data_IF_501605053210
#
_entry.id   IF_501605053210
#
_cell.length_a   1.000
_cell.length_b   1.000
_cell.length_c   1.000
_cell.angle_alpha   90.00
_cell.angle_beta   90.00
_cell.angle_gamma   90.00
#
_symmetry.space_group_name_H-M   'P 1'
#
loop_
_entity.id
_entity.type
_entity.pdbx_description
1 polymer ?
#
# COMPACT_ATOMS: atom_id res chain seq x y z
N UNK A 1 3.73 22.35 -12.24
CA UNK A 1 3.09 21.61 -12.45
C UNK A 1 3.01 20.26 -11.31
N UNK A 2 1.92 20.27 -10.37
CA UNK A 2 2.16 19.63 -9.25
C UNK A 2 2.20 17.68 -9.97
N UNK A 3 2.41 17.18 -9.60
CA UNK A 3 2.96 15.91 -10.08
C UNK A 3 2.20 14.91 -9.43
N UNK A 4 1.15 15.24 -8.04
CA UNK A 4 0.20 14.89 -7.34
C UNK A 4 -1.06 15.12 -8.27
N UNK A 5 -0.97 16.01 -8.89
CA UNK A 5 -2.49 16.46 -9.93
C UNK A 5 -2.52 15.58 -11.02
N UNK A 6 -1.31 15.26 -11.16
CA UNK A 6 -1.12 14.39 -12.43
C UNK A 6 -1.49 12.74 -12.22
N UNK A 7 -1.01 12.68 -11.48
CA UNK A 7 -1.45 10.74 -10.45
C UNK A 7 -2.90 11.50 -10.37
N UNK A 8 -3.52 11.92 -9.77
CA UNK A 8 -5.01 11.95 -9.48
C UNK A 8 -5.45 12.39 -11.30
N UNK A 9 -5.28 12.83 -12.02
CA UNK A 9 -5.46 12.83 -13.13
C UNK A 9 -5.61 11.29 -13.69
N UNK A 10 -4.94 11.03 -13.97
CA UNK A 10 -4.36 9.20 -13.80
C UNK A 10 -5.52 8.15 -13.58
N UNK A 11 -5.26 8.41 -12.26
CA UNK A 11 -6.47 7.61 -11.59
C UNK A 11 -8.09 7.74 -11.58
N UNK A 12 -8.15 9.38 -11.84
CA UNK A 12 -9.41 9.52 -12.54
C UNK A 12 -10.13 8.79 -13.64
N UNK A 13 -9.47 8.99 -14.39
CA UNK A 13 -9.23 7.86 -16.30
C UNK A 13 -9.07 6.46 -15.35
N UNK A 14 -8.21 6.32 -15.14
CA UNK A 14 -8.50 4.50 -14.22
C UNK A 14 -9.76 4.26 -14.16
N UNK A 15 -10.72 4.65 -12.61
CA UNK A 15 -11.60 5.13 -12.32
C UNK A 15 -12.80 4.97 -13.21
N UNK A 16 -12.91 5.90 -14.00
CA UNK A 16 -14.03 6.01 -15.24
C UNK A 16 -13.78 5.04 -16.27
N UNK A 17 -11.98 4.30 -16.64
CA UNK A 17 -12.36 3.47 -17.77
C UNK A 17 -12.64 1.90 -17.28
N UNK A 18 -12.34 1.71 -15.77
CA UNK A 18 -12.70 0.37 -15.09
C UNK A 18 -14.22 0.37 -14.84
N UNK A 19 -14.72 1.86 -14.96
CA UNK A 19 -16.25 1.79 -14.39
C UNK A 19 -17.15 1.03 -15.84
N UNK A 20 -16.42 1.70 -17.59
CA UNK A 20 -17.10 1.77 -18.35
C UNK A 20 -16.79 0.52 -18.71
N UNK A 21 -15.69 -0.71 -18.33
CA UNK A 21 -15.47 -1.99 -18.99
C UNK A 21 -16.65 -2.90 -17.76
N UNK A 22 -16.55 -2.76 -16.75
CA UNK A 22 -17.52 -3.35 -15.89
C UNK A 22 -18.91 -3.38 -16.35
N UNK A 23 -19.21 -1.79 -16.73
CA UNK A 23 -20.61 -1.94 -17.22
C UNK A 23 -20.72 -2.19 -18.61
N UNK A 24 -19.73 -2.27 -19.66
CA UNK A 24 -20.37 -3.22 -20.59
C UNK A 24 -19.64 -4.18 -20.82
N UNK A 25 -19.51 -5.24 -20.61
CA UNK A 25 -19.53 -6.68 -20.01
C UNK A 25 -20.55 -6.93 -19.38
N UNK A 26 -21.12 -6.02 -18.46
CA UNK A 26 -22.07 -6.51 -17.20
C UNK A 26 -23.17 -6.51 -18.15
N UNK A 27 -23.88 -5.29 -19.07
CA UNK A 27 -24.58 -5.39 -19.69
C UNK A 27 -24.33 -6.72 -20.95
N UNK A 28 -23.80 -6.76 -21.68
CA UNK A 28 -23.55 -8.08 -22.34
C UNK A 28 -23.86 -9.41 -22.05
N UNK A 29 -23.24 -9.19 -20.72
CA UNK A 29 -23.41 -10.90 -20.00
C UNK A 29 -25.30 -11.02 -19.59
N UNK A 30 -25.97 -10.09 -19.33
CA UNK A 30 -26.94 -10.03 -19.10
C UNK A 30 -28.10 -10.80 -19.98
N UNK A 31 -27.68 -10.45 -21.74
CA UNK A 31 -28.41 -10.81 -22.58
C UNK A 31 -27.77 -12.71 -23.17
N UNK A 32 -27.06 -13.01 -22.03
CA UNK A 32 -26.11 -14.08 -22.74
C UNK A 32 -26.26 -15.62 -21.61
N UNK A 33 -26.54 -16.76 -22.28
CA UNK A 33 -26.81 -17.89 -21.28
C UNK A 33 -25.82 -18.24 -20.20
N UNK A 34 -25.77 -18.63 -19.54
CA UNK A 34 -25.04 -19.08 -18.24
C UNK A 34 -23.25 -18.83 -18.52
N UNK A 35 -23.44 -20.15 -19.50
CA UNK A 35 -22.05 -20.32 -19.52
C UNK A 35 -21.25 -19.34 -21.18
N UNK A 36 -22.08 -18.69 -21.49
CA UNK A 36 -21.58 -17.96 -22.35
C UNK A 36 -21.07 -16.54 -21.72
N UNK A 37 -22.05 -16.00 -20.66
CA UNK A 37 -21.50 -15.02 -19.64
C UNK A 37 -20.64 -15.30 -18.78
N UNK A 38 -20.41 -16.30 -18.09
CA UNK A 38 -18.88 -16.65 -17.54
C UNK A 38 -17.65 -16.34 -18.50
N UNK A 39 -17.68 -16.62 -19.59
CA UNK A 39 -16.43 -16.60 -20.25
C UNK A 39 -16.11 -15.07 -20.90
N UNK A 40 -17.42 -14.77 -20.83
CA UNK A 40 -17.52 -13.26 -20.97
C UNK A 40 -16.81 -12.09 -19.82
N UNK A 41 -17.45 -13.11 -18.63
CA UNK A 41 -17.02 -12.37 -17.54
C UNK A 41 -15.63 -12.39 -17.11
N UNK A 42 -14.80 -13.40 -17.35
CA UNK A 42 -13.58 -13.78 -17.65
C UNK A 42 -12.73 -12.88 -18.54
N UNK A 43 -13.25 -12.69 -19.70
CA UNK A 43 -12.58 -11.64 -20.27
C UNK A 43 -12.50 -10.63 -19.74
N UNK A 44 -13.59 -10.03 -18.86
CA UNK A 44 -13.94 -8.69 -18.19
C UNK A 44 -12.48 -8.78 -17.59
N UNK A 45 -12.00 -9.59 -16.64
CA UNK A 45 -11.42 -9.71 -15.61
C UNK A 45 -9.80 -9.42 -16.43
N UNK A 46 -9.55 -10.03 -17.32
CA UNK A 46 -8.71 -10.04 -18.14
C UNK A 46 -8.43 -8.61 -18.52
N UNK A 47 -9.01 -8.04 -19.19
CA UNK A 47 -9.13 -6.54 -19.84
C UNK A 47 -8.93 -5.91 -18.30
N UNK A 48 -9.45 -6.08 -17.03
CA UNK A 48 -8.76 -5.00 -16.12
C UNK A 48 -7.69 -5.71 -15.59
N UNK A 49 -7.00 -6.43 -15.97
CA UNK A 49 -5.69 -7.07 -15.37
C UNK A 49 -4.70 -6.15 -16.21
N UNK A 50 -4.94 -6.10 -17.45
CA UNK A 50 -4.34 -5.29 -18.89
C UNK A 50 -4.17 -3.70 -18.51
N UNK A 51 -5.76 -3.20 -17.46
CA UNK A 51 -5.93 -1.60 -17.64
C UNK A 51 -5.16 -1.03 -16.51
N UNK A 52 -4.97 -2.34 -15.31
CA UNK A 52 -3.78 -1.98 -14.22
C UNK A 52 -2.88 -1.63 -14.69
N UNK A 53 -2.37 -2.70 -15.43
CA UNK A 53 -0.59 -2.86 -16.33
C UNK A 53 -0.34 -1.28 -16.73
N UNK A 54 -1.39 -0.72 -18.08
CA UNK A 54 -1.60 0.09 -18.91
C UNK A 54 -1.59 1.40 -17.37
N UNK A 55 -2.05 1.62 -16.84
CA UNK A 55 -1.92 2.42 -15.53
C UNK A 55 -0.56 2.71 -14.59
N UNK A 56 0.01 1.14 -14.68
CA UNK A 56 1.41 1.62 -13.84
C UNK A 56 2.12 2.28 -14.83
N UNK A 57 1.93 1.78 -16.25
CA UNK A 57 3.17 2.22 -17.14
C UNK A 57 3.10 3.85 -17.58
N UNK A 58 2.02 4.83 -17.11
CA UNK A 58 1.00 6.34 -17.38
C UNK A 58 1.37 6.52 -15.97
N UNK A 59 1.85 6.04 -14.57
CA UNK A 59 2.15 6.85 -13.75
C UNK A 59 3.58 6.62 -13.63
N UNK A 60 4.45 5.36 -13.98
CA UNK A 60 6.31 5.54 -14.58
C UNK A 60 6.32 6.64 -15.38
N UNK A 61 5.57 7.15 -15.90
CA UNK A 61 5.95 8.34 -16.79
C UNK A 61 5.89 9.27 -16.16
N UNK A 62 4.81 9.67 -15.54
CA UNK A 62 4.17 10.55 -15.20
C UNK A 62 5.35 11.18 -13.72
N UNK A 63 5.93 10.13 -13.23
CA UNK A 63 6.45 10.07 -12.02
C UNK A 63 8.02 10.24 -12.16
N UNK A 64 8.88 9.48 -13.61
CA UNK A 64 10.04 9.11 -13.76
C UNK A 64 11.04 8.83 -12.99
N UNK A 65 12.14 9.71 -12.86
CA UNK A 65 13.07 9.11 -11.72
C UNK A 65 12.66 10.13 -10.71
N UNK A 66 11.59 10.67 -10.23
CA UNK A 66 11.45 11.42 -9.49
C UNK A 66 10.67 10.32 -8.29
N UNK A 67 10.38 8.92 -8.03
CA UNK A 67 9.97 7.95 -7.30
C UNK A 67 10.09 6.57 -7.93
N UNK A 68 9.18 6.09 -7.47
CA UNK A 68 8.90 4.45 -7.91
C UNK A 68 7.19 4.91 -7.43
N UNK A 69 6.76 3.62 -8.65
CA UNK A 69 5.23 3.13 -8.22
C UNK A 69 5.64 1.71 -7.73
N UNK A 70 4.13 1.79 -6.99
CA UNK A 70 4.24 0.45 -5.93
C UNK A 70 2.90 -0.37 -6.27
N UNK A 71 1.84 0.33 -6.34
CA UNK A 71 0.54 -0.18 -6.83
C UNK A 71 -0.19 -1.61 -5.93
N UNK A 72 0.13 -0.80 -4.75
CA UNK A 72 -0.69 -2.09 -3.71
C UNK A 72 -1.76 -1.40 -2.91
N UNK A 73 -2.52 -2.61 -3.48
CA UNK A 73 -4.11 -2.69 -2.25
C UNK A 73 -3.77 -3.19 -0.72
N UNK A 74 -3.80 -2.18 0.32
CA UNK A 74 -3.10 -2.32 1.23
C UNK A 74 -4.79 -2.57 2.18
N UNK A 75 -5.93 -2.16 2.10
CA UNK A 75 -7.09 -1.68 2.77
C UNK A 75 -8.02 -1.80 1.88
N UNK A 76 -9.55 -3.14 2.07
CA UNK A 76 -10.32 -3.10 0.94
C UNK A 76 -11.85 -3.77 2.35
N UNK A 77 -12.50 -2.81 2.79
CA UNK A 77 -13.79 -2.46 3.74
C UNK A 77 -15.17 -2.91 2.90
N UNK A 78 -16.15 -3.43 3.27
CA UNK A 78 -17.42 -2.97 2.62
C UNK A 78 -18.32 -2.75 4.10
N UNK A 79 -18.83 -1.50 4.17
CA UNK A 79 -19.43 -0.92 4.81
C UNK A 79 -20.93 -0.83 5.07
N UNK A 80 -21.48 -1.24 3.88
CA UNK A 80 -22.37 -1.65 3.63
C UNK A 80 -22.98 -3.10 2.71
N UNK A 81 -23.73 -3.96 3.10
CA UNK A 81 -24.32 -4.98 2.08
C UNK A 81 -25.57 -5.55 2.47
N UNK A 82 -26.24 -5.88 1.82
CA UNK A 82 -27.80 -6.73 1.57
C UNK A 82 -28.17 -6.73 0.59
N UNK A 83 -29.25 -7.47 0.19
CA UNK A 83 -29.89 -7.62 -0.99
C UNK A 83 -30.14 -6.88 -1.95
N UNK A 84 -29.21 -6.26 -2.89
CA UNK A 84 -29.25 -5.96 -4.59
C UNK A 84 -28.33 -4.38 -3.99
N UNK A 85 -27.50 -4.54 -2.42
CA UNK A 85 -26.72 -3.18 -2.32
C UNK A 85 -25.11 -4.08 -1.81
N UNK A 86 -24.12 -3.16 -2.31
CA UNK A 86 -22.75 -3.27 -1.46
C UNK A 86 -22.01 -1.97 -1.96
N UNK A 87 -21.15 -1.64 -1.26
CA UNK A 87 -20.46 -0.46 -0.91
C UNK A 87 -18.96 -1.19 -0.36
N UNK A 88 -17.80 -0.91 -1.30
CA UNK A 88 -16.49 -1.22 -0.71
C UNK A 88 -15.78 0.12 -1.04
N UNK A 89 -14.81 0.73 0.35
CA UNK A 89 -13.62 1.32 0.41
C UNK A 89 -12.90 0.24 -0.15
N UNK A 90 -11.61 1.39 -1.43
CA UNK A 90 -10.81 0.43 -1.63
C UNK A 90 -9.50 1.06 -1.13
N UNK A 91 -8.38 1.10 -0.73
CA UNK A 91 -7.51 2.09 -0.30
C UNK A 91 -6.03 1.44 -0.67
N UNK A 92 -5.27 2.13 -1.53
CA UNK A 92 -4.69 1.94 -2.23
C UNK A 92 -2.91 2.92 -1.85
N UNK A 93 -1.87 2.31 -1.56
CA UNK A 93 -0.50 3.03 -2.13
C UNK A 93 0.10 2.98 -3.60
N UNK A 94 0.04 4.18 -3.93
CA UNK A 94 0.33 4.33 -5.49
C UNK A 94 1.90 4.64 -6.31
N UNK A 95 2.27 5.31 -4.74
CA UNK A 95 3.59 5.36 -5.37
C UNK A 95 4.46 6.04 -3.93
N UNK A 96 6.20 6.05 -4.14
CA UNK A 96 6.97 6.84 -3.41
C UNK A 96 7.29 8.08 -4.59
N UNK A 97 7.03 9.18 -3.64
CA UNK A 97 8.10 10.55 -4.88
C UNK A 97 8.80 10.89 -4.21
N UNK A 98 10.09 10.97 -4.36
CA UNK A 98 11.57 11.48 -3.78
C UNK A 98 11.58 12.75 -3.23
N UNK A 99 11.77 13.14 -2.09
CA UNK A 99 12.02 14.49 -1.55
C UNK A 99 13.08 15.05 -1.47
N UNK A 100 13.48 16.47 -1.65
CA UNK A 100 14.57 17.00 -1.25
C UNK A 100 15.14 16.97 -0.01
N UNK A 101 14.36 16.49 1.08
CA UNK A 101 14.90 15.78 2.25
C UNK A 101 15.17 14.72 2.44
N UNK A 102 16.66 14.51 2.61
CA UNK A 102 17.19 13.12 2.25
C UNK A 102 16.57 11.72 3.40
N UNK A 103 16.34 10.61 3.08
CA UNK A 103 15.75 9.61 3.81
C UNK A 103 14.50 9.81 3.45
N UNK A 104 13.74 10.61 2.88
CA UNK A 104 11.93 10.61 3.04
C UNK A 104 11.78 10.55 1.53
N UNK A 105 10.48 10.13 1.57
CA UNK A 105 9.53 9.89 0.31
C UNK A 105 8.12 10.76 0.68
N UNK A 106 7.48 11.24 -0.31
CA UNK A 106 5.80 11.28 -0.26
C UNK A 106 5.44 10.10 -0.63
N UNK A 107 4.73 9.29 0.29
CA UNK A 107 3.86 8.12 -0.73
C UNK A 107 2.67 8.68 -0.61
N UNK A 108 2.25 8.32 -2.07
CA UNK A 108 1.06 8.91 -2.48
C UNK A 108 -0.05 7.49 -2.30
N UNK A 109 -1.65 8.31 -1.48
CA UNK A 109 -2.71 7.29 -1.72
C UNK A 109 -3.47 7.37 -2.34
N UNK A 110 -4.22 6.94 -2.72
CA UNK A 110 -5.95 6.56 -3.16
C UNK A 110 -6.89 5.92 -2.24
N UNK A 111 -7.67 6.74 -2.19
CA UNK A 111 -8.85 5.47 -2.27
C UNK A 111 -10.23 5.68 -2.71
N UNK A 112 -10.83 4.39 -3.63
CA UNK A 112 -11.30 4.28 -4.37
C UNK A 112 -12.71 3.89 -3.61
N UNK A 113 -14.38 4.21 -3.95
CA UNK A 113 -15.17 3.59 -3.79
C UNK A 113 -15.60 2.57 -4.64
N UNK A 114 -16.26 1.37 -4.52
CA UNK A 114 -17.01 0.68 -5.39
C UNK A 114 -18.23 0.38 -5.22
N UNK A 115 -19.11 0.71 -6.04
CA UNK A 115 -20.83 0.56 -5.27
C UNK A 115 -21.74 -0.29 -6.42
N UNK A 116 -22.14 -1.24 -5.67
CA UNK A 116 -23.17 -2.11 -7.12
C UNK A 116 -24.46 -2.05 -6.21
N UNK A 117 -25.92 -1.30 -6.73
CA UNK A 117 -26.59 -1.28 -5.50
C UNK A 117 -27.54 -1.11 -6.91
N UNK A 118 -29.06 -2.37 -6.71
CA UNK A 118 -29.92 -2.89 -7.90
C UNK A 118 -29.18 -2.91 -9.56
N UNK A 119 -28.35 -3.13 -9.59
CA UNK A 119 -27.43 -3.73 -10.90
C UNK A 119 -26.69 -2.19 -11.57
N UNK A 120 -26.72 -1.14 -10.81
CA UNK A 120 -26.39 -0.08 -11.26
C UNK A 120 -24.39 -0.11 -10.48
N UNK A 121 -23.56 0.04 -11.03
CA UNK A 121 -22.23 0.04 -10.76
C UNK A 121 -21.23 0.95 -11.33
N UNK A 122 -20.78 1.53 -9.58
CA UNK A 122 -19.96 2.86 -9.72
C UNK A 122 -18.38 2.27 -9.34
N UNK A 123 -17.63 2.96 -9.76
CA UNK A 123 -16.09 2.87 -9.18
C UNK A 123 -15.63 4.45 -9.46
N UNK A 124 -15.23 4.97 -8.28
CA UNK A 124 -14.90 6.44 -8.46
C UNK A 124 -13.80 6.85 -7.27
N UNK A 125 -12.98 7.27 -7.87
CA UNK A 125 -11.70 7.79 -7.13
C UNK A 125 -12.68 8.99 -5.96
N UNK A 126 -12.29 8.83 -4.48
CA UNK A 126 -12.50 9.26 -3.52
C UNK A 126 -12.00 10.76 -2.83
N UNK A 127 -10.50 10.00 -2.93
CA UNK A 127 -9.49 11.11 -2.43
C UNK A 127 -8.37 10.85 -3.00
N UNK A 128 -7.50 11.26 -2.91
CA UNK A 128 -6.06 11.02 -3.20
C UNK A 128 -4.95 12.13 -1.79
N UNK A 129 -4.08 11.84 -1.44
CA UNK A 129 -3.53 12.46 0.14
C UNK A 129 -1.75 11.85 -0.23
N UNK A 130 -1.07 12.68 0.55
CA UNK A 130 0.21 12.20 0.50
C UNK A 130 0.48 11.78 1.93
N UNK A 131 1.67 11.23 2.32
CA UNK A 131 2.05 11.08 3.89
C UNK A 131 3.99 11.02 3.40
N UNK A 132 4.08 11.91 4.90
CA UNK A 132 5.96 11.77 4.70
C UNK A 132 6.35 10.39 5.37
N UNK A 133 6.87 9.82 4.25
CA UNK A 133 7.58 8.20 4.59
C UNK A 133 9.22 7.93 5.20
N UNK A 134 9.06 7.13 5.68
CA UNK A 134 10.94 7.17 5.46
C UNK A 134 11.62 6.30 4.53
N UNK A 135 12.61 6.53 3.42
CA UNK A 135 13.26 5.65 2.68
C UNK A 135 13.43 4.10 3.46
N UNK A 136 13.17 3.22 2.65
CA UNK A 136 13.39 2.21 3.53
C UNK A 136 13.95 1.20 2.12
N UNK A 137 15.95 1.40 2.20
CA UNK A 137 16.40 0.39 1.24
C UNK A 137 17.53 0.00 1.61
N UNK A 138 18.40 -1.72 0.99
CA UNK A 138 19.38 -1.59 1.93
C UNK A 138 21.00 -1.15 1.52
N UNK A 139 20.43 -0.27 0.99
CA UNK A 139 22.08 0.68 0.73
C UNK A 139 22.29 1.82 1.65
N UNK A 140 20.97 2.52 1.98
CA UNK A 140 21.17 3.26 3.16
C UNK A 140 20.55 3.15 4.48
N UNK A 141 19.70 2.30 4.31
CA UNK A 141 18.94 1.46 5.98
C UNK A 141 18.70 -0.14 5.77
N UNK A 142 20.37 -0.85 5.38
CA UNK A 142 20.43 -2.01 5.76
C UNK A 142 20.08 -2.31 6.76
N UNK A 143 19.70 -1.79 7.96
CA UNK A 143 19.65 -2.50 8.98
C UNK A 143 17.82 -2.73 9.18
N UNK A 144 16.94 -1.39 8.91
CA UNK A 144 15.52 -1.38 8.91
C UNK A 144 15.13 -2.42 7.64
N UNK A 145 15.60 -2.43 6.53
CA UNK A 145 15.63 -3.33 5.42
C UNK A 145 15.06 -4.72 5.93
N UNK A 146 16.65 -4.68 6.69
CA UNK A 146 16.34 -6.22 7.03
C UNK A 146 15.95 -6.54 8.28
N UNK A 147 15.52 -5.57 9.50
CA UNK A 147 14.40 -5.84 10.47
C UNK A 147 12.91 -6.22 9.36
N UNK A 148 12.43 -5.32 8.52
CA UNK A 148 11.24 -5.81 7.71
C UNK A 148 11.40 -7.35 7.54
N UNK A 149 12.40 -7.78 6.92
CA UNK A 149 11.96 -9.04 6.73
C UNK A 149 11.68 -10.04 7.67
N UNK A 150 12.60 -9.60 8.89
CA UNK A 150 13.02 -10.77 10.00
C UNK A 150 11.47 -10.21 10.69
N UNK A 151 10.62 -9.61 10.51
CA UNK A 151 9.26 -9.12 11.30
C UNK A 151 8.30 -10.35 10.84
N UNK A 152 8.10 -11.13 11.69
CA UNK A 152 6.85 -12.23 11.14
C UNK A 152 5.53 -11.51 11.61
N UNK A 153 5.22 -10.93 10.57
CA UNK A 153 3.95 -9.75 10.28
C UNK A 153 2.89 -10.92 9.98
N UNK A 154 2.90 -12.21 10.06
CA UNK A 154 1.25 -13.06 10.43
C UNK A 154 1.14 -12.73 11.99
N UNK A 155 2.36 -12.49 12.51
CA UNK A 155 1.94 -13.12 13.87
C UNK A 155 1.36 -11.53 14.79
N UNK A 156 1.60 -10.51 14.09
CA UNK A 156 1.74 -9.16 14.71
C UNK A 156 0.33 -8.70 14.38
N UNK A 157 -0.86 -8.38 15.48
CA UNK A 157 -2.16 -7.65 15.39
C UNK A 157 -2.30 -6.65 14.77
N UNK A 158 -3.46 -6.21 13.78
CA UNK A 158 -3.68 -4.72 14.09
C UNK A 158 -3.52 -3.63 14.92
N UNK A 159 -4.00 -3.72 16.11
CA UNK A 159 -4.10 -3.07 17.14
C UNK A 159 -2.46 -2.65 17.64
N UNK A 160 -1.90 -3.45 17.07
CA UNK A 160 -0.30 -3.06 17.47
C UNK A 160 0.47 -2.84 16.49
N UNK A 161 0.01 -3.06 15.03
CA UNK A 161 1.06 -3.20 13.81
C UNK A 161 1.26 -1.33 14.02
N UNK A 162 0.49 -0.35 13.57
CA UNK A 162 0.24 0.86 13.34
C UNK A 162 2.04 1.73 14.68
N UNK A 163 1.71 1.07 15.82
CA UNK A 163 2.63 1.59 17.20
C UNK A 163 4.15 1.08 16.71
N UNK A 164 4.31 -0.31 16.02
CA UNK A 164 5.60 -1.07 15.39
C UNK A 164 5.88 -0.12 13.98
N UNK A 165 5.24 0.16 13.05
CA UNK A 165 5.57 0.83 11.76
C UNK A 165 6.45 2.03 12.30
N UNK A 166 5.31 2.67 12.74
CA UNK A 166 6.20 3.96 13.70
C UNK A 166 7.79 3.52 14.14
N UNK A 167 7.71 2.88 14.80
CA UNK A 167 9.01 2.68 15.94
C UNK A 167 9.99 2.31 14.73
N UNK A 168 9.27 1.07 13.72
CA UNK A 168 10.03 1.02 12.58
C UNK A 168 10.25 2.57 11.63
N UNK A 169 9.91 3.42 11.54
CA UNK A 169 9.86 4.46 10.70
C UNK A 169 10.88 5.21 11.60
N UNK A 170 11.11 5.60 12.37
CA UNK A 170 11.62 6.17 13.40
C UNK A 170 13.17 5.68 13.48
N UNK A 171 13.61 4.51 13.06
CA UNK A 171 14.89 3.55 13.05
C UNK A 171 15.28 3.78 11.95
N UNK A 172 14.71 3.57 11.12
CA UNK A 172 14.82 4.05 9.43
C UNK A 172 15.08 5.48 9.53
N UNK A 173 14.89 6.64 10.13
CA UNK A 173 15.15 7.78 9.44
C UNK A 173 16.42 8.16 10.71
N UNK A 174 16.32 7.70 11.89
CA UNK A 174 17.54 7.52 12.65
C UNK A 174 18.81 7.06 11.59
N UNK A 175 18.56 5.67 10.79
CA UNK A 175 19.86 5.30 10.16
C UNK A 175 20.09 5.87 9.16
N UNK A 176 19.42 6.55 8.26
CA UNK A 176 19.15 7.41 7.27
C UNK A 176 20.39 8.94 7.82
N UNK A 177 20.28 9.12 9.20
CA UNK A 177 20.87 10.23 9.59
C UNK A 177 21.85 9.94 10.62
N UNK A 178 22.56 8.87 10.66
CA UNK A 178 23.78 8.19 11.20
C UNK A 178 24.02 7.87 12.77
N UNK A 179 22.68 7.74 12.88
CA UNK A 179 22.21 7.76 14.66
C UNK A 179 21.89 6.38 15.19
N UNK A 180 21.19 5.60 14.64
CA UNK A 180 20.89 4.19 14.42
C UNK A 180 21.14 3.86 16.03
N UNK A 181 22.43 3.84 16.12
CA UNK A 181 22.77 2.88 17.43
C UNK A 181 21.87 3.87 18.41
N UNK A 182 22.09 5.11 18.81
CA UNK A 182 21.22 5.69 19.75
C UNK A 182 19.70 5.46 19.71
N UNK A 183 18.80 5.40 18.54
CA UNK A 183 17.94 4.95 18.56
C UNK A 183 17.21 3.64 18.73
N UNK A 184 18.25 3.06 18.40
CA UNK A 184 17.72 1.38 18.84
C UNK A 184 17.73 1.17 19.85
N UNK A 185 18.90 1.21 20.73
CA UNK A 185 19.14 1.47 22.13
C UNK A 185 17.41 2.21 22.71
N UNK A 186 17.08 3.34 22.32
CA UNK A 186 15.81 3.81 22.65
C UNK A 186 14.52 1.99 22.32
N UNK A 187 14.72 1.76 21.04
CA UNK A 187 13.44 0.96 20.86
C UNK A 187 13.36 -0.37 21.58
N UNK A 188 14.72 -0.47 21.83
CA UNK A 188 14.86 -1.86 22.71
C UNK A 188 14.63 -1.97 23.80
N UNK A 189 14.41 -0.53 24.67
CA UNK A 189 14.07 -0.64 26.19
C UNK A 189 12.85 -0.29 25.69
N UNK A 190 12.33 0.32 24.83
CA UNK A 190 10.76 0.71 24.59
C UNK A 190 9.76 -0.87 24.27
N UNK A 191 10.33 -1.82 23.57
CA UNK A 191 10.22 -3.06 23.17
C UNK A 191 10.27 -3.98 24.42
N UNK A 192 11.56 -3.55 25.32
CA UNK A 192 11.67 -4.71 26.72
C UNK A 192 10.85 -4.18 27.75
N UNK A 193 10.45 -3.08 27.80
CA UNK A 193 9.46 -2.62 28.89
C UNK A 193 7.79 -2.76 28.48
N UNK A 194 7.77 -3.22 26.96
CA UNK A 194 6.23 -3.40 26.55
C UNK A 194 5.94 -4.88 26.54
N UNK A 195 7.33 -6.12 26.96
CA UNK A 195 7.23 -7.49 26.49
C UNK A 195 6.52 -8.08 27.06
N UNK A 196 5.31 -7.67 28.04
CA UNK A 196 4.34 -8.27 28.02
C UNK A 196 2.93 -8.29 27.20
N UNK A 197 3.47 -7.76 26.00
CA UNK A 197 2.64 -7.64 24.91
C UNK A 197 3.73 -8.81 23.74
N UNK A 198 3.05 -9.64 23.40
CA UNK A 198 3.97 -11.08 22.51
C UNK A 198 4.12 -10.07 21.19
N UNK A 199 3.48 -9.58 20.64
CA UNK A 199 3.86 -8.96 19.51
C UNK A 199 5.28 -8.16 19.30
N UNK A 200 5.53 -7.23 20.62
CA UNK A 200 6.36 -6.34 21.09
C UNK A 200 7.65 -7.39 21.17
N UNK A 201 7.28 -8.65 21.70
CA UNK A 201 8.36 -9.98 21.96
C UNK A 201 8.72 -10.46 20.65
N UNK A 202 7.87 -10.46 19.21
CA UNK A 202 8.13 -10.87 18.09
C UNK A 202 9.24 -9.77 17.46
N UNK A 203 8.87 -8.74 17.50
CA UNK A 203 9.64 -7.60 17.18
C UNK A 203 10.68 -7.23 17.56
N UNK A 204 11.16 -7.37 19.11
CA UNK A 204 12.52 -7.57 19.49
C UNK A 204 13.40 -8.94 19.31
N UNK A 205 13.10 -10.23 19.23
CA UNK A 205 13.65 -10.75 18.29
C UNK A 205 13.56 -10.41 17.15
N UNK A 206 13.29 -9.98 16.34
CA UNK A 206 13.45 -9.37 15.26
C UNK A 206 14.57 -8.39 14.55
N UNK A 207 14.66 -7.88 15.82
CA UNK A 207 15.59 -6.33 16.10
C UNK A 207 17.02 -6.99 16.45
N UNK A 208 16.89 -8.45 17.43
CA UNK A 208 18.24 -9.16 17.64
C UNK A 208 18.84 -9.39 16.46
N UNK A 209 18.01 -10.65 15.54
CA UNK A 209 18.27 -11.13 14.25
C UNK A 209 18.95 -10.37 13.57
N UNK A 210 17.98 -9.08 13.17
CA UNK A 210 18.38 -8.32 12.27
C UNK A 210 20.10 -7.34 12.53
N UNK A 211 20.62 -7.44 13.94
CA UNK A 211 21.97 -7.07 14.43
C UNK A 211 22.42 -7.76 14.32
N UNK A 212 22.15 -9.30 14.71
CA UNK A 212 23.20 -10.32 14.63
C UNK A 212 23.63 -10.83 12.79
N UNK A 213 22.71 -10.34 12.43
CA UNK A 213 22.85 -10.51 10.34
C UNK A 213 24.09 -9.49 10.34
N UNK A 214 23.76 -8.10 10.63
CA UNK A 214 25.10 -7.00 10.59
C UNK A 214 25.94 -6.46 11.20
N UNK A 215 26.49 -7.24 12.31
CA UNK A 215 27.38 -6.98 13.39
C UNK A 215 27.42 -6.29 13.99
N UNK A 216 25.81 -5.37 14.16
CA UNK A 216 25.40 -4.27 15.46
C UNK A 216 25.48 -4.86 16.33
N UNK A 217 26.35 -4.06 17.60
CA UNK A 217 25.92 -4.19 18.91
C UNK A 217 24.58 -3.80 19.15
N UNK A 218 23.44 -4.50 19.83
CA UNK A 218 22.34 -3.49 20.72
C UNK A 218 22.61 -3.62 22.21
#
# INVERSE_FOLDING_TARGET
MDIVGKIEEVLEEYASTRERIVKEYGERAKALEWEEAQELLAERDERLGELEEEVVKKLEEVIGERGKVLWECVDSHEYASGMGFSHTAITLIVCDLWTDKPGTALRVWAQFRRSAVYGRYEYVLEDVWTEEVPIVDDEHTPFTAKLLEEIPWQYIRPIWARNIEKMIAELARAEWEGRLREKLGETVRELEGGAWIYDYQHVLAAVYRAAEALGIQV
#
